data_IF_835976989087
#
_entry.id   IF_835976989087
#
_cell.length_a   1.000
_cell.length_b   1.000
_cell.length_c   1.000
_cell.angle_alpha   90.00
_cell.angle_beta   90.00
_cell.angle_gamma   90.00
#
_symmetry.space_group_name_H-M   'P 1'
#
loop_
_entity.id
_entity.type
_entity.pdbx_description
1 polymer ?
#
# COMPACT_ATOMS: atom_id res chain seq x y z
N UNK A 1 8.91 -11.89 23.89
CA UNK A 1 7.47 -11.82 24.53
C UNK A 1 7.90 -12.13 25.86
N UNK A 2 8.05 -11.42 26.52
CA UNK A 2 7.84 -11.92 28.14
C UNK A 2 7.15 -11.11 29.24
N UNK A 3 6.78 -9.81 28.72
CA UNK A 3 5.86 -8.66 29.12
C UNK A 3 4.30 -8.91 28.48
N UNK A 4 4.17 -8.24 27.41
CA UNK A 4 3.04 -8.70 26.64
C UNK A 4 3.07 -9.06 25.28
N UNK A 5 2.17 -9.24 24.58
CA UNK A 5 1.94 -10.13 23.09
C UNK A 5 1.61 -8.73 22.35
N UNK A 6 3.19 -8.65 21.21
CA UNK A 6 3.21 -7.21 20.34
C UNK A 6 1.64 -8.12 19.11
N UNK A 7 1.26 -7.15 18.83
CA UNK A 7 0.16 -7.72 17.87
C UNK A 7 -0.31 -7.06 16.58
N UNK A 8 0.37 -5.69 16.82
CA UNK A 8 0.90 -4.95 15.57
C UNK A 8 1.81 -4.02 15.75
N UNK A 9 2.39 -3.65 14.46
CA UNK A 9 3.49 -2.50 13.92
C UNK A 9 3.09 -1.52 13.57
N UNK A 10 2.87 -0.22 13.78
CA UNK A 10 2.30 1.25 12.66
C UNK A 10 3.70 2.04 12.61
N UNK A 11 4.17 1.90 11.01
CA UNK A 11 5.06 2.40 10.33
C UNK A 11 5.06 3.27 9.25
N UNK A 12 5.55 4.16 8.70
CA UNK A 12 6.19 4.64 8.03
C UNK A 12 5.92 3.73 6.67
N UNK A 13 5.14 3.54 5.93
CA UNK A 13 5.65 2.60 4.54
C UNK A 13 4.76 2.54 3.43
N UNK A 14 4.83 3.13 2.53
CA UNK A 14 4.25 3.24 0.70
C UNK A 14 5.10 2.92 -0.33
N UNK A 15 4.70 2.95 -1.30
CA UNK A 15 4.74 2.41 -2.63
C UNK A 15 6.59 3.51 -3.06
N UNK A 16 6.56 4.09 -2.74
CA UNK A 16 7.72 4.98 -3.17
C UNK A 16 8.48 5.31 -1.48
N UNK A 17 8.36 4.98 -0.08
CA UNK A 17 9.43 4.75 1.12
C UNK A 17 8.95 3.30 1.43
N UNK A 18 9.94 2.82 1.52
CA UNK A 18 10.05 0.98 2.30
C UNK A 18 11.03 1.23 3.08
N UNK A 19 11.43 1.76 3.65
CA UNK A 19 12.19 1.98 4.79
C UNK A 19 11.92 0.59 5.80
N UNK A 20 10.97 0.60 5.91
CA UNK A 20 10.55 -0.45 7.43
C UNK A 20 10.39 -1.88 6.48
N UNK A 21 10.53 -2.12 5.49
CA UNK A 21 10.54 -3.75 4.84
C UNK A 21 10.99 -4.54 5.61
N UNK A 22 12.59 -4.45 6.39
CA UNK A 22 13.07 -5.71 7.18
C UNK A 22 11.81 -5.55 8.52
N UNK A 23 11.26 -4.45 9.15
CA UNK A 23 9.81 -4.65 10.04
C UNK A 23 9.11 -5.62 9.41
N UNK A 24 8.37 -5.04 8.44
CA UNK A 24 6.99 -6.28 7.58
C UNK A 24 7.33 -7.27 7.37
N UNK A 25 8.54 -7.62 7.10
CA UNK A 25 9.05 -9.13 6.46
C UNK A 25 9.12 -9.63 8.23
N UNK A 26 9.92 -9.32 9.00
CA UNK A 26 9.86 -9.58 10.71
C UNK A 26 8.04 -9.94 11.26
N UNK A 27 7.26 -8.88 10.78
CA UNK A 27 5.81 -9.06 10.71
C UNK A 27 4.85 -9.95 10.39
N UNK A 28 5.39 -9.98 9.61
CA UNK A 28 4.99 -11.22 8.43
C UNK A 28 5.13 -12.81 9.08
N UNK A 29 6.50 -12.59 9.61
CA UNK A 29 6.89 -13.83 10.03
C UNK A 29 6.17 -13.93 10.90
N UNK A 30 5.92 -13.21 12.05
CA UNK A 30 5.75 -13.66 13.31
C UNK A 30 4.22 -13.21 13.40
N UNK A 31 3.44 -13.27 12.61
CA UNK A 31 2.15 -12.87 12.78
C UNK A 31 1.49 -11.57 13.16
N UNK A 32 2.28 -10.81 12.90
CA UNK A 32 2.18 -9.55 13.71
C UNK A 32 1.51 -8.44 12.42
N UNK A 33 0.32 -7.67 12.61
CA UNK A 33 -0.08 -6.84 11.64
C UNK A 33 0.63 -5.85 11.49
N UNK A 34 0.82 -5.27 10.48
CA UNK A 34 1.74 -4.40 10.00
C UNK A 34 0.71 -2.96 9.28
N UNK A 35 0.32 -1.98 10.10
CA UNK A 35 -0.16 -1.08 9.99
C UNK A 35 0.16 0.47 9.31
N UNK A 36 0.20 0.45 7.84
CA UNK A 36 1.72 1.81 7.10
C UNK A 36 0.71 2.94 7.43
N UNK A 37 1.67 3.74 7.73
CA UNK A 37 0.83 5.18 7.84
C UNK A 37 1.67 5.87 6.08
N UNK A 38 0.89 7.20 5.95
CA UNK A 38 0.75 7.57 4.99
C UNK A 38 0.97 6.49 3.34
N UNK A 39 -0.47 5.77 3.63
CA UNK A 39 -0.30 4.74 2.56
C UNK A 39 -0.12 5.15 1.38
N UNK A 40 -1.29 6.10 0.68
CA UNK A 40 -1.58 6.56 -0.58
C UNK A 40 -0.27 7.41 -1.14
N UNK A 41 0.72 8.22 -0.23
CA UNK A 41 1.80 8.66 -0.62
C UNK A 41 2.08 8.21 -1.77
N UNK A 42 2.63 8.81 -2.74
CA UNK A 42 3.32 8.11 -4.44
C UNK A 42 4.39 9.18 -4.71
N UNK A 43 4.07 10.29 -3.88
CA UNK A 43 5.20 11.27 -4.64
C UNK A 43 5.47 11.52 -5.99
N UNK A 44 6.54 11.61 -6.65
CA UNK A 44 7.21 11.42 -7.93
C UNK A 44 6.00 10.78 -8.88
N UNK A 45 5.93 9.54 -8.49
CA UNK A 45 5.08 8.52 -9.20
C UNK A 45 3.55 8.77 -9.18
N UNK A 46 3.38 9.71 -8.63
CA UNK A 46 1.71 10.54 -8.99
C UNK A 46 1.84 11.61 -10.21
N UNK A 47 2.87 11.73 -10.72
CA UNK A 47 3.08 12.79 -11.59
C UNK A 47 2.75 11.64 -12.98
N UNK A 48 1.99 12.72 -14.12
CA UNK A 48 0.86 11.85 -15.22
C UNK A 48 2.48 11.33 -15.85
N UNK A 49 2.23 10.35 -16.77
CA UNK A 49 3.53 9.75 -17.65
C UNK A 49 3.90 8.70 -17.09
N UNK A 50 3.89 8.55 -15.45
CA UNK A 50 4.66 7.58 -15.18
C UNK A 50 3.87 6.08 -14.97
N UNK A 51 4.57 4.91 -14.98
CA UNK A 51 4.08 3.49 -14.76
C UNK A 51 2.24 3.69 -13.46
N UNK A 52 2.57 4.12 -12.63
CA UNK A 52 1.24 4.24 -11.72
C UNK A 52 0.44 5.25 -12.43
N UNK A 53 0.12 6.30 -13.28
CA UNK A 53 -0.50 6.78 -14.32
C UNK A 53 -1.36 5.58 -14.92
N UNK A 54 -0.18 5.61 -15.77
CA UNK A 54 -0.52 4.34 -17.01
C UNK A 54 -1.72 3.40 -16.54
N UNK A 55 -1.15 2.71 -15.62
CA UNK A 55 -2.07 1.36 -14.64
C UNK A 55 -3.31 1.60 -13.94
N UNK A 56 -3.38 2.83 -13.78
CA UNK A 56 -4.45 3.79 -12.98
C UNK A 56 -5.53 3.88 -14.18
N UNK A 57 -5.12 4.14 -15.05
CA UNK A 57 -5.99 4.40 -16.21
C UNK A 57 -6.79 2.97 -17.02
N UNK A 58 -5.64 2.17 -16.76
CA UNK A 58 -5.86 1.06 -17.43
C UNK A 58 -6.89 0.12 -16.60
N UNK A 59 -6.77 0.05 -15.09
CA UNK A 59 -7.78 -0.10 -13.90
C UNK A 59 -9.26 0.25 -13.93
N UNK A 60 -9.19 1.81 -14.55
CA UNK A 60 -10.38 2.94 -14.41
C UNK A 60 -10.31 2.69 -12.74
N UNK A 61 -9.08 3.02 -12.22
CA UNK A 61 -8.93 3.19 -11.11
C UNK A 61 -7.72 4.73 -10.51
N UNK A 62 -8.42 5.06 -9.37
CA UNK A 62 -7.65 6.53 -9.21
C UNK A 62 -6.34 6.05 -8.54
N UNK A 63 -4.59 6.84 -8.41
CA UNK A 63 -3.51 6.60 -8.00
C UNK A 63 -3.60 5.98 -6.85
N UNK A 64 -4.42 6.48 -5.63
CA UNK A 64 -4.71 6.42 -4.45
C UNK A 64 -5.35 5.32 -3.71
N UNK A 65 -6.27 4.47 -5.48
CA UNK A 65 -6.52 3.01 -5.18
C UNK A 65 -5.17 1.81 -5.87
N UNK A 66 -4.90 2.60 -6.60
CA UNK A 66 -3.06 1.28 -7.12
C UNK A 66 -2.11 1.26 -5.84
N UNK A 67 -2.55 2.74 -5.00
CA UNK A 67 -0.99 2.73 -4.59
C UNK A 67 -1.46 1.59 -2.97
N UNK A 68 -2.92 1.97 -3.01
CA UNK A 68 -3.59 0.80 -1.74
C UNK A 68 -3.87 -0.75 -2.40
N UNK A 69 -4.19 -0.90 -3.33
CA UNK A 69 -3.88 -2.75 -4.21
C UNK A 69 -2.97 -2.90 -4.07
N UNK A 70 -1.56 -2.16 -4.31
CA UNK A 70 -0.27 -2.84 -3.94
C UNK A 70 0.60 -2.99 -2.49
N UNK A 71 0.18 -1.83 -1.41
CA UNK A 71 0.12 -2.39 -0.27
C UNK A 71 -0.79 -3.74 0.27
N UNK A 72 -1.76 -4.11 -0.20
CA UNK A 72 -2.81 -4.76 0.12
C UNK A 72 -2.24 -6.50 -0.65
N UNK A 73 -1.50 -6.58 -1.88
CA UNK A 73 -0.96 -7.37 -2.23
C UNK A 73 0.66 -7.57 -1.72
N UNK A 74 0.94 -6.82 -1.17
CA UNK A 74 2.76 -6.85 -0.93
C UNK A 74 2.78 -7.69 0.61
N UNK A 75 1.80 -7.82 1.47
CA UNK A 75 1.76 -8.60 2.64
C UNK A 75 0.39 -9.29 2.99
N UNK A 76 -0.05 -10.38 3.54
CA UNK A 76 -0.90 -11.15 4.33
C UNK A 76 -1.18 -10.42 5.74
N UNK A 77 -0.60 -9.47 6.55
CA UNK A 77 -0.44 -8.97 7.32
C UNK A 77 -0.83 -7.44 7.24
N UNK A 78 -1.15 -6.76 5.58
CA UNK A 78 -0.95 -5.66 5.76
C UNK A 78 -1.79 -5.21 5.98
N UNK A 79 -2.52 -3.84 6.85
CA UNK A 79 -3.50 -2.85 6.96
C UNK A 79 -3.39 -1.32 6.96
N UNK A 80 -3.50 -1.35 5.38
CA UNK A 80 -3.28 0.34 5.89
C UNK A 80 -4.55 0.98 6.00
N UNK A 81 -4.03 2.63 6.90
CA UNK A 81 -4.68 3.28 7.26
C UNK A 81 -5.15 4.49 6.47
N UNK A 82 -5.71 4.73 4.90
CA UNK A 82 -5.65 6.02 4.11
C UNK A 82 -6.84 6.92 5.27
N UNK A 83 -6.22 7.87 5.39
CA UNK A 83 -6.88 9.48 5.50
C UNK A 83 -7.92 9.67 4.64
N UNK A 84 -9.32 9.89 5.06
CA UNK A 84 -10.20 10.84 4.27
C UNK A 84 -11.06 11.48 5.12
N UNK A 85 -11.39 12.68 4.34
CA UNK A 85 -12.60 13.62 4.95
C UNK A 85 -13.75 13.84 4.42
N UNK A 86 -14.05 12.80 3.28
CA UNK A 86 -15.37 12.60 2.87
C UNK A 86 -15.60 11.56 2.01
N UNK A 87 -16.85 10.79 2.35
CA UNK A 87 -17.48 10.04 2.06
C UNK A 87 -17.07 9.33 0.53
N UNK A 88 -17.18 10.09 -0.06
CA UNK A 88 -16.92 9.75 -1.75
C UNK A 88 -15.31 8.82 -1.92
N UNK A 89 -14.24 10.18 -1.02
CA UNK A 89 -12.80 9.61 -0.79
C UNK A 89 -13.00 7.96 0.64
N UNK A 90 -13.85 7.74 1.30
CA UNK A 90 -13.91 6.66 1.79
C UNK A 90 -14.14 5.80 0.85
N UNK A 91 -15.21 5.49 -0.13
CA UNK A 91 -15.45 4.64 -1.07
C UNK A 91 -14.50 4.38 -2.14
N UNK A 92 -13.92 5.31 -2.86
CA UNK A 92 -12.87 4.84 -3.36
C UNK A 92 -11.14 4.20 -2.72
N UNK A 93 -11.50 4.78 -1.12
CA UNK A 93 -10.08 3.66 -0.34
C UNK A 93 -10.79 2.34 -0.16
N UNK A 94 -12.04 2.40 -0.01
CA UNK A 94 -12.65 0.65 0.30
C UNK A 94 -12.69 0.28 -0.50
N UNK A 95 -13.13 1.18 -2.55
CA UNK A 95 -13.06 -0.34 -3.61
C UNK A 95 -11.50 -0.61 -4.17
N UNK A 96 -9.96 0.19 -3.66
CA UNK A 96 -8.86 -0.37 -3.50
C UNK A 96 -8.63 -1.78 -3.46
N UNK A 97 -9.75 -2.20 -2.51
CA UNK A 97 -9.25 -3.76 -2.16
C UNK A 97 -10.15 -5.05 -3.64
N UNK A 98 -11.15 -4.22 -4.39
CA UNK A 98 -11.30 -5.06 -5.32
C UNK A 98 -10.58 -4.60 -6.53
N UNK A 99 -9.08 -4.07 -6.79
CA UNK A 99 -8.49 -3.65 -8.12
C UNK A 99 -7.04 -5.07 -7.43
N UNK A 100 -7.11 -5.85 -9.23
CA UNK A 100 -6.43 -7.00 -8.80
C UNK A 100 -5.31 -6.69 -9.64
N UNK A 101 -3.76 -6.31 -9.14
CA UNK A 101 -2.90 -6.42 -9.95
C UNK A 101 -2.17 -7.79 -10.47
N UNK A 102 -1.62 -7.65 -11.76
CA UNK A 102 -1.26 -8.40 -12.18
C UNK A 102 0.59 -8.74 -11.73
N UNK A 103 1.19 -9.78 -11.55
CA UNK A 103 2.63 -9.75 -11.37
C UNK A 103 3.40 -9.02 -12.07
N UNK A 104 3.23 -9.15 -13.29
CA UNK A 104 3.89 -8.00 -13.97
C UNK A 104 3.50 -6.53 -13.71
N UNK A 105 1.96 -6.21 -13.55
CA UNK A 105 2.01 -5.01 -12.85
C UNK A 105 2.16 -4.37 -11.24
N UNK A 106 2.84 -5.35 -11.04
CA UNK A 106 3.05 -5.05 -8.92
C UNK A 106 4.36 -4.92 -9.21
N UNK A 107 5.20 -5.92 -9.59
CA UNK A 107 6.70 -5.73 -10.35
C UNK A 107 6.82 -4.35 -10.97
N UNK A 108 6.03 -4.02 -11.57
CA UNK A 108 6.38 -3.03 -12.19
C UNK A 108 6.17 -1.33 -11.33
N UNK A 109 5.23 -1.72 -10.74
CA UNK A 109 4.81 -0.55 -9.59
C UNK A 109 6.21 -0.92 -8.63
N UNK A 110 6.46 -2.23 -7.98
CA UNK A 110 7.88 -1.89 -6.71
C UNK A 110 8.95 -1.40 -7.50
N UNK A 111 9.19 -1.69 -8.53
CA UNK A 111 10.63 -1.28 -9.48
C UNK A 111 10.87 0.30 -9.44
N UNK A 112 9.32 0.77 -9.56
CA UNK A 112 8.99 2.30 -9.71
C UNK A 112 9.10 3.36 -8.51
N UNK A 113 8.75 2.32 -7.44
CA UNK A 113 8.76 2.95 -6.00
C UNK A 113 10.16 2.85 -5.32
N UNK A 114 11.23 2.08 -5.85
CA UNK A 114 12.89 1.75 -4.99
C UNK A 114 13.44 2.96 -5.21
#
# INVERSE_FOLDING_TARGET
RKVVDVVSVQNLYNLGNRQSEDVLEFCEKEGIAFIPWFPVAAGALARPGGILDELAREHDATHAQLALAWLLRRSPVMLPIPGTSSVAHLEENCAAAGVQLSDEEYDALTAAGS
#
